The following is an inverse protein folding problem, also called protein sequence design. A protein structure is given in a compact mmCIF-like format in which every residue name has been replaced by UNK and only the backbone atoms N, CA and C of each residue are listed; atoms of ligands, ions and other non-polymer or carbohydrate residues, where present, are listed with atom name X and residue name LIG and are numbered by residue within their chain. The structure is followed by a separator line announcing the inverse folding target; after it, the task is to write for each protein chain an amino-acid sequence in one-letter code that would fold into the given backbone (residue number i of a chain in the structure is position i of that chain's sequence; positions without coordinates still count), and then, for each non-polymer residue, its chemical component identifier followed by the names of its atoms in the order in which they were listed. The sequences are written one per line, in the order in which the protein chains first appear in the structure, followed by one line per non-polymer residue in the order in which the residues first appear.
data_IF_647134999563
#
_entry.id   IF_647134999563
#
_cell.length_a   1.000
_cell.length_b   1.000
_cell.length_c   1.000
_cell.angle_alpha   90.00
_cell.angle_beta   90.00
_cell.angle_gamma   90.00
#
_symmetry.space_group_name_H-M   'P 1'
#
loop_
_entity.id
_entity.type
_entity.pdbx_description
1 polymer ?
#
# COMPACT_ATOMS: atom_id res chain seq x y z
N UNK A 1 9.27 -11.60 -5.71
CA UNK A 1 10.13 -11.99 -4.21
C UNK A 1 11.81 -12.10 -4.05
N UNK A 2 11.96 -12.98 -5.27
CA UNK A 2 12.85 -14.07 -4.69
C UNK A 2 14.63 -13.30 -4.42
N UNK A 3 14.74 -12.12 -4.60
CA UNK A 3 15.72 -11.70 -4.64
C UNK A 3 15.50 -10.71 -3.31
N UNK A 4 14.36 -10.52 -2.64
CA UNK A 4 14.43 -9.82 -1.17
C UNK A 4 13.83 -10.29 -0.32
N UNK A 5 14.60 -11.55 0.34
CA UNK A 5 13.42 -12.19 1.34
C UNK A 5 13.20 -11.64 2.67
N UNK A 6 13.96 -10.52 2.75
CA UNK A 6 14.62 -9.51 4.06
C UNK A 6 12.69 -8.86 3.85
N UNK A 7 12.12 -8.65 2.74
CA UNK A 7 11.55 -7.15 2.37
C UNK A 7 9.90 -7.70 2.66
N UNK A 8 9.94 -6.66 4.21
CA UNK A 8 8.74 -7.10 5.23
C UNK A 8 7.10 -5.94 4.86
N UNK A 9 7.89 -4.53 4.06
CA UNK A 9 6.70 -3.53 3.84
C UNK A 9 6.99 -2.76 2.78
N UNK A 10 6.12 -2.84 2.11
CA UNK A 10 5.87 -1.31 0.96
C UNK A 10 4.89 -0.17 1.22
N UNK A 11 5.62 1.28 1.11
CA UNK A 11 4.99 2.32 1.83
C UNK A 11 4.80 3.07 0.65
N UNK A 12 3.48 3.35 0.08
CA UNK A 12 3.41 4.03 -0.85
C UNK A 12 2.33 5.59 -0.51
N UNK A 13 3.01 6.62 -1.03
CA UNK A 13 1.95 8.10 -0.34
C UNK A 13 2.36 9.12 -1.78
N UNK A 14 1.90 9.98 -1.55
CA UNK A 14 2.07 11.19 -2.51
C UNK A 14 0.97 10.92 -3.76
N UNK A 15 0.89 9.95 -4.39
CA UNK A 15 -0.07 9.51 -5.02
C UNK A 15 -0.73 8.28 -4.98
N UNK A 16 -1.70 8.10 -6.22
CA UNK A 16 -3.08 7.24 -6.45
C UNK A 16 -1.76 5.49 -6.31
N UNK A 17 -1.65 4.80 -5.85
CA UNK A 17 -1.56 3.79 -6.02
C UNK A 17 -2.43 2.50 -6.81
N UNK A 18 -1.83 2.67 -7.60
CA UNK A 18 -3.25 2.02 -8.40
C UNK A 18 -3.25 0.19 -8.26
N UNK A 19 -4.48 -0.61 -7.87
CA UNK A 19 -4.88 -1.46 -7.86
C UNK A 19 -4.12 -2.51 -8.68
N UNK A 20 -3.92 -2.90 -10.18
CA UNK A 20 -3.09 -3.72 -10.05
C UNK A 20 -1.50 -3.82 -10.06
N UNK A 21 -1.25 -2.76 -9.58
CA UNK A 21 -0.09 -2.64 -9.00
C UNK A 21 0.11 -3.23 -7.28
N UNK A 22 -0.34 -2.94 -6.86
CA UNK A 22 -0.76 -3.44 -6.13
C UNK A 22 -1.07 -5.14 -5.81
N UNK A 23 -2.04 -5.29 -6.54
CA UNK A 23 -1.78 -6.93 -6.69
C UNK A 23 -1.33 -7.58 -7.49
N UNK A 24 -0.21 -7.00 -8.15
CA UNK A 24 1.65 -8.11 -8.07
C UNK A 24 1.71 -7.91 -7.41
N UNK A 25 2.21 -6.42 -6.33
CA UNK A 25 2.90 -7.18 -5.32
C UNK A 25 2.63 -7.73 -4.25
N UNK A 26 1.21 -7.79 -4.09
CA UNK A 26 1.02 -8.78 -2.63
C UNK A 26 0.87 -10.40 -3.56
N UNK A 27 1.16 -10.67 -4.47
CA UNK A 27 1.08 -11.90 -5.09
C UNK A 27 2.73 -12.43 -5.61
N UNK A 28 3.25 -11.14 -6.00
CA UNK A 28 5.37 -11.50 -6.01
C UNK A 28 5.61 -11.35 -4.37
N UNK A 29 5.18 -11.22 -3.49
CA UNK A 29 5.72 -10.71 -2.17
C UNK A 29 4.19 -11.37 -1.16
N UNK A 30 3.66 -12.22 -1.27
CA UNK A 30 3.28 -12.85 0.17
C UNK A 30 2.96 -12.58 1.27
N UNK A 31 4.74 -12.36 1.68
CA UNK A 31 4.84 -12.34 3.41
C UNK A 31 5.09 -10.61 3.64
N UNK A 32 4.71 -9.80 2.72
CA UNK A 32 5.30 -8.48 2.71
C UNK A 32 3.97 -7.52 2.97
N UNK A 33 3.87 -6.47 3.94
CA UNK A 33 3.23 -5.73 4.09
C UNK A 33 2.86 -3.96 3.14
N UNK A 34 1.37 -3.89 2.31
CA UNK A 34 1.45 -2.77 1.74
C UNK A 34 0.49 -2.05 2.16
N UNK A 35 0.97 -0.58 2.80
CA UNK A 35 0.50 0.30 3.08
C UNK A 35 0.25 1.26 2.14
N UNK A 36 -1.12 2.30 2.25
CA UNK A 36 -1.59 3.24 0.99
C UNK A 36 -1.68 4.42 2.08
N UNK A 37 -0.14 5.44 2.14
CA UNK A 37 -0.70 6.31 3.27
C UNK A 37 -1.00 7.65 2.45
N UNK A 38 -1.37 8.58 3.29
CA UNK A 38 -1.33 10.10 3.04
C UNK A 38 -0.91 11.13 3.94
N UNK A 39 -0.12 12.24 3.33
CA UNK A 39 -0.07 13.44 3.92
C UNK A 39 0.24 14.36 3.13
N UNK A 40 -0.25 15.56 3.45
CA UNK A 40 0.45 16.76 2.80
C UNK A 40 2.00 16.98 3.39
N UNK A 41 2.73 17.50 2.91
CA UNK A 41 4.29 17.89 3.06
C UNK A 41 4.27 18.80 4.49
N UNK A 42 3.08 19.47 4.85
CA UNK A 42 3.12 20.51 5.79
C UNK A 42 2.21 20.15 6.99
N UNK A 43 2.19 18.46 6.99
CA UNK A 43 2.01 17.76 8.13
C UNK A 43 2.81 17.02 8.17
N UNK A 44 3.94 16.96 7.88
CA UNK A 44 5.53 16.11 7.65
C UNK A 44 5.14 14.64 6.83
N UNK A 45 4.61 14.38 5.87
CA UNK A 45 4.79 13.62 4.75
C UNK A 45 4.03 12.35 4.77
N UNK A 46 3.08 11.91 6.00
CA UNK A 46 2.10 11.00 6.42
C UNK A 46 1.44 11.51 7.44
N UNK A 47 -0.07 11.49 7.49
CA UNK A 47 -0.85 11.42 8.68
C UNK A 47 -1.68 10.49 8.52
N UNK A 48 -2.09 9.78 7.65
CA UNK A 48 -3.08 8.84 7.33
C UNK A 48 -2.46 7.12 6.50
N UNK A 49 -2.98 6.15 7.31
CA UNK A 49 -2.55 4.96 6.27
C UNK A 49 -3.44 3.90 6.32
N UNK A 50 -3.65 3.30 5.47
CA UNK A 50 -4.51 1.99 4.89
C UNK A 50 -3.19 0.53 4.73
N UNK A 51 -3.86 -0.42 5.73
CA UNK A 51 -2.96 -1.39 4.62
C UNK A 51 -3.90 -1.86 4.02
N UNK A 52 -3.26 -2.57 2.48
CA UNK A 52 -3.75 -2.79 1.10
C UNK A 52 -4.05 -4.11 1.34
N UNK A 53 -4.69 -4.87 2.72
CA UNK A 53 -5.32 -6.16 2.35
C UNK A 53 -5.68 -6.89 1.60
N UNK A 54 -5.98 -8.66 1.28
CA UNK A 54 -6.95 -9.07 0.14
C UNK A 54 -8.18 -9.34 0.35
N UNK A 55 -8.77 -8.51 1.26
CA UNK A 55 -10.07 -8.07 1.60
C UNK A 55 -10.32 -7.16 0.73
N UNK A 56 -9.07 -5.70 0.93
CA UNK A 56 -9.18 -4.50 0.19
C UNK A 56 -9.53 -4.52 -0.75
N UNK A 57 -8.27 -5.41 -1.61
CA UNK A 57 -8.15 -5.52 -3.16
C UNK A 57 -9.55 -6.15 -3.71
N UNK A 58 -10.24 -7.36 -3.04
CA UNK A 58 -11.46 -7.71 -3.48
C UNK A 58 -12.78 -6.77 -3.44
N UNK A 59 -12.39 -5.84 -2.32
CA UNK A 59 -14.09 -5.15 -1.96
C UNK A 59 -14.08 -3.67 -2.75
N UNK A 60 -12.75 -3.22 -3.49
CA UNK A 60 -13.12 -1.50 -4.12
C UNK A 60 -12.40 -1.92 -5.64
N UNK A 61 -13.05 -1.11 -6.47
CA UNK A 61 -12.41 -0.75 -7.62
C UNK A 61 -11.20 0.08 -7.58
N UNK A 62 -11.24 0.88 -6.74
CA UNK A 62 -9.99 1.93 -6.41
C UNK A 62 -9.78 1.89 -5.46
N UNK A 63 -8.44 1.96 -4.81
CA UNK A 63 -7.44 1.69 -3.69
C UNK A 63 -7.91 3.05 -3.06
N UNK A 64 -8.53 3.13 -1.36
CA UNK A 64 -8.18 4.47 -0.53
C UNK A 64 -7.39 4.71 -0.48
N UNK A 65 -6.80 6.35 -0.03
CA UNK A 65 -5.80 6.94 0.71
C UNK A 65 -5.64 7.02 1.50
N UNK A 66 -5.27 6.56 2.59
CA UNK A 66 -5.10 6.63 4.20
C UNK A 66 -6.74 6.77 4.29
N UNK A 67 -6.85 6.50 6.27
CA UNK A 67 -7.63 6.72 6.75
C UNK A 67 -7.13 7.40 8.38
N UNK A 68 -7.96 8.29 8.41
CA UNK A 68 -7.93 9.06 9.86
C UNK A 68 -8.51 8.79 10.92
#
# INVERSE_FOLDING_TARGET
GEHLPALRTFLFCGEELPKPTAEKLAARFPTAHIYNTYGPTEATVAISAIEITQEVLKSVQRLPIGYV
#
